data_IF_124277223585
#
_entry.id   IF_124277223585
#
_cell.length_a   1.000
_cell.length_b   1.000
_cell.length_c   1.000
_cell.angle_alpha   90.00
_cell.angle_beta   90.00
_cell.angle_gamma   90.00
#
_symmetry.space_group_name_H-M   'P 1'
#
loop_
_entity.id
_entity.type
_entity.pdbx_description
1 polymer ?
#
# COMPACT_ATOMS: atom_id res chain seq x y z
N UNK A 1 -0.74 11.45 36.58
CA UNK A 1 -1.50 10.86 35.16
C UNK A 1 -1.39 11.68 34.17
N UNK A 2 -0.77 12.39 33.22
CA UNK A 2 -0.87 13.26 32.39
C UNK A 2 -1.63 12.46 31.18
N UNK A 3 -2.67 13.19 30.94
CA UNK A 3 -3.90 13.08 29.80
C UNK A 3 -3.30 13.96 28.60
N UNK A 4 -2.83 13.19 27.67
CA UNK A 4 -2.41 13.83 26.28
C UNK A 4 -3.22 14.02 25.26
N UNK A 5 -4.68 14.92 25.92
CA UNK A 5 -5.20 15.71 25.30
C UNK A 5 -4.47 16.12 23.93
N UNK A 6 -4.70 15.53 22.80
CA UNK A 6 -4.05 16.21 21.26
C UNK A 6 -5.15 17.53 21.22
N UNK A 7 -4.22 18.23 20.82
CA UNK A 7 -4.96 20.19 20.88
C UNK A 7 -5.75 19.75 19.65
N UNK A 8 -6.95 20.81 19.50
CA UNK A 8 -7.89 20.60 18.31
C UNK A 8 -7.53 20.78 17.52
N UNK A 9 -6.43 21.63 16.40
CA UNK A 9 -6.01 21.70 15.65
C UNK A 9 -5.09 20.21 15.18
N UNK A 10 -4.57 19.58 16.11
CA UNK A 10 -3.84 18.40 15.69
C UNK A 10 -4.96 17.43 15.38
N UNK A 11 -6.24 17.29 15.95
CA UNK A 11 -7.25 16.33 15.98
C UNK A 11 -7.83 16.36 14.18
N UNK A 12 -7.37 18.05 14.21
CA UNK A 12 -8.11 18.28 12.98
C UNK A 12 -7.60 18.01 11.71
N UNK A 13 -6.04 18.40 11.81
CA UNK A 13 -4.91 18.13 10.92
C UNK A 13 -5.07 16.12 10.78
N UNK A 14 -4.84 15.50 11.64
CA UNK A 14 -5.00 14.19 11.67
C UNK A 14 -6.72 13.42 11.14
N UNK A 15 -7.68 14.38 11.55
CA UNK A 15 -8.61 13.85 10.75
C UNK A 15 -8.84 14.59 8.72
N UNK A 16 -7.64 15.61 9.11
CA UNK A 16 -7.86 15.72 7.19
C UNK A 16 -6.90 14.63 6.49
N UNK A 17 -5.94 14.27 7.11
CA UNK A 17 -5.02 12.98 6.71
C UNK A 17 -5.46 11.95 6.38
N UNK A 18 -6.29 11.68 7.17
CA UNK A 18 -7.13 10.22 7.42
C UNK A 18 -7.69 10.13 6.17
N UNK A 19 -8.55 11.42 5.69
CA UNK A 19 -9.31 11.39 4.61
C UNK A 19 -9.17 11.49 3.33
N UNK A 20 -7.44 11.86 3.48
CA UNK A 20 -6.91 12.01 2.06
C UNK A 20 -5.91 10.52 1.72
N UNK A 21 -5.71 9.88 3.02
CA UNK A 21 -5.42 8.57 2.92
C UNK A 21 -6.50 7.55 2.13
N UNK A 22 -7.72 7.78 2.91
CA UNK A 22 -8.87 6.46 2.37
C UNK A 22 -9.50 7.24 0.95
N UNK A 23 -8.78 8.35 0.71
CA UNK A 23 -9.33 8.98 -0.97
C UNK A 23 -8.00 8.26 -2.06
N UNK A 24 -7.05 8.20 -1.81
CA UNK A 24 -5.90 7.67 -2.22
C UNK A 24 -5.98 6.35 -2.42
N UNK A 25 -6.20 5.06 -1.24
CA UNK A 25 -6.37 4.29 -1.00
C UNK A 25 -6.74 3.23 -2.70
N UNK A 26 -5.76 2.39 -3.00
CA UNK A 26 -5.27 1.49 -4.21
C UNK A 26 -6.47 0.93 -4.12
N UNK A 27 -7.14 0.87 -5.39
CA UNK A 27 -8.38 -0.02 -5.93
C UNK A 27 -7.62 -1.53 -5.78
N UNK A 28 -8.63 -2.60 -5.55
CA UNK A 28 -8.36 -4.23 -5.53
C UNK A 28 -7.78 -4.60 -7.20
N UNK A 29 -6.48 -5.19 -6.97
CA UNK A 29 -5.98 -5.74 -7.66
C UNK A 29 -5.86 -7.78 -7.96
N UNK A 30 -6.84 -8.03 -9.29
CA UNK A 30 -6.57 -9.81 -9.27
C UNK A 30 -5.36 -10.21 -9.94
N UNK A 31 -4.87 -11.29 -9.52
CA UNK A 31 -3.79 -12.22 -10.30
C UNK A 31 -4.14 -12.64 -11.58
N UNK A 32 -5.35 -12.59 -11.57
CA UNK A 32 -6.05 -13.43 -13.00
C UNK A 32 -5.65 -14.98 -13.37
N UNK A 33 -5.44 -15.65 -12.09
CA UNK A 33 -5.54 -16.95 -11.35
C UNK A 33 -6.33 -17.25 -12.16
N UNK A 34 -6.11 -18.63 -13.42
CA UNK A 34 -6.80 -19.60 -14.20
C UNK A 34 -7.43 -20.78 -13.20
N UNK A 35 -8.51 -21.16 -12.97
CA UNK A 35 -8.87 -22.10 -12.34
C UNK A 35 -8.80 -23.07 -13.47
N UNK A 36 -8.65 -23.22 -14.20
CA UNK A 36 -8.82 -24.43 -15.48
C UNK A 36 -7.38 -25.00 -15.06
N UNK A 37 -6.37 -24.38 -15.19
CA UNK A 37 -5.08 -25.12 -15.14
C UNK A 37 -4.77 -25.98 -13.76
N UNK A 38 -4.26 -26.88 -13.68
CA UNK A 38 -2.94 -27.72 -12.44
C UNK A 38 -2.89 -26.88 -11.55
N UNK A 39 -3.34 -27.51 -10.48
CA UNK A 39 -2.91 -26.37 -9.14
C UNK A 39 -1.68 -27.02 -8.71
N UNK A 40 -0.43 -25.94 -9.52
CA UNK A 40 0.88 -26.46 -8.82
C UNK A 40 2.21 -25.39 -8.46
N UNK A 41 2.80 -25.69 -7.75
CA UNK A 41 3.34 -24.89 -6.89
C UNK A 41 4.14 -23.67 -8.42
N UNK A 42 4.98 -23.68 -9.09
CA UNK A 42 5.06 -23.14 -10.14
C UNK A 42 4.25 -21.93 -10.66
N UNK A 43 3.56 -22.53 -11.10
CA UNK A 43 2.24 -21.39 -11.80
C UNK A 43 0.86 -20.26 -10.53
N UNK A 44 1.04 -21.11 -9.27
CA UNK A 44 0.84 -20.18 -7.99
C UNK A 44 1.68 -18.88 -7.82
N UNK A 45 3.07 -19.49 -8.15
CA UNK A 45 4.18 -18.58 -7.76
C UNK A 45 3.67 -17.41 -9.19
N UNK A 46 4.29 -17.78 -10.15
CA UNK A 46 3.97 -17.34 -11.30
C UNK A 46 2.69 -16.37 -11.43
N UNK A 47 1.88 -16.90 -10.93
CA UNK A 47 0.31 -15.73 -10.80
C UNK A 47 0.45 -14.79 -9.30
N UNK A 48 0.91 -15.17 -8.11
CA UNK A 48 1.61 -14.35 -6.99
C UNK A 48 2.86 -13.33 -7.92
N UNK A 49 3.29 -13.84 -8.45
CA UNK A 49 4.68 -12.59 -9.43
C UNK A 49 3.81 -11.13 -10.10
N UNK A 50 2.94 -12.11 -10.80
CA UNK A 50 2.30 -10.99 -11.80
C UNK A 50 1.45 -10.37 -11.15
N UNK A 51 0.77 -10.72 -9.84
CA UNK A 51 0.08 -9.57 -8.93
C UNK A 51 0.58 -8.86 -8.02
N UNK A 52 2.00 -9.44 -7.88
CA UNK A 52 3.42 -8.49 -7.22
C UNK A 52 3.50 -6.98 -8.11
N UNK A 53 3.81 -7.73 -9.09
CA UNK A 53 3.89 -6.84 -10.35
C UNK A 53 3.03 -5.39 -10.27
N UNK A 54 1.70 -5.99 -10.46
CA UNK A 54 0.47 -5.16 -10.49
C UNK A 54 0.82 -4.12 -9.62
N UNK A 55 0.29 -4.82 -8.22
CA UNK A 55 0.53 -3.81 -6.90
C UNK A 55 1.52 -2.91 -6.74
N UNK A 56 2.59 -3.27 -6.86
CA UNK A 56 3.96 -2.38 -7.09
C UNK A 56 3.43 -1.00 -7.91
N UNK A 57 3.04 -1.35 -8.80
CA UNK A 57 2.68 -0.13 -9.75
C UNK A 57 1.59 0.93 -9.23
N UNK A 58 0.72 0.20 -8.36
CA UNK A 58 -0.14 0.92 -7.14
C UNK A 58 0.72 1.41 -6.08
N UNK A 59 1.71 0.51 -5.53
CA UNK A 59 2.37 1.34 -4.50
C UNK A 59 3.19 2.39 -5.26
N UNK A 60 3.48 2.51 -6.24
CA UNK A 60 4.23 3.63 -6.98
C UNK A 60 3.39 5.13 -7.19
N UNK A 61 2.27 4.50 -7.84
CA UNK A 61 0.86 5.76 -7.80
C UNK A 61 0.22 6.14 -6.14
N UNK A 62 0.56 5.10 -5.75
CA UNK A 62 -0.03 5.36 -4.25
C UNK A 62 0.35 6.54 -3.58
N UNK A 63 2.08 6.48 -3.55
CA UNK A 63 2.83 7.19 -2.91
C UNK A 63 3.35 7.98 -3.07
N UNK A 64 3.16 8.82 -4.78
CA UNK A 64 3.30 9.49 -5.34
C UNK A 64 1.83 10.81 -4.81
N UNK A 65 0.87 10.21 -4.31
CA UNK A 65 -0.52 11.03 -3.95
C UNK A 65 -0.51 11.13 -2.49
N UNK A 66 0.66 10.52 -1.40
CA UNK A 66 1.12 10.73 -0.23
C UNK A 66 1.18 12.27 -0.21
N UNK A 67 0.81 12.93 1.16
CA UNK A 67 1.05 14.41 1.46
C UNK A 67 2.32 14.44 1.96
N UNK A 68 3.73 15.16 1.39
CA UNK A 68 4.44 14.90 1.94
C UNK A 68 5.79 14.52 1.22
N UNK A 69 5.44 13.26 0.24
CA UNK A 69 6.43 12.51 -0.61
C UNK A 69 6.85 12.96 -1.57
N UNK A 70 5.92 13.93 -2.81
CA UNK A 70 6.87 14.60 -3.42
C UNK A 70 7.45 15.33 -3.39
N UNK A 71 8.07 16.02 -1.87
CA UNK A 71 9.16 17.07 -1.26
C UNK A 71 10.41 16.01 -0.78
N UNK A 72 9.97 15.30 -1.03
CA UNK A 72 11.56 14.31 -0.90
C UNK A 72 12.66 13.69 -2.32
N UNK A 73 13.57 14.11 -2.33
CA UNK A 73 14.29 13.70 -3.55
C UNK A 73 14.28 12.70 -4.18
N UNK A 74 14.13 12.05 -5.09
CA UNK A 74 13.59 11.04 -5.78
C UNK A 74 14.86 9.84 -5.93
N UNK A 75 15.70 10.23 -4.97
CA UNK A 75 16.40 8.93 -4.92
C UNK A 75 16.21 8.46 -3.16
N UNK A 76 15.55 9.43 -2.36
CA UNK A 76 14.95 8.65 -0.85
C UNK A 76 13.40 8.12 -1.80
N UNK A 77 12.72 8.63 -2.33
CA UNK A 77 11.62 8.04 -2.70
C UNK A 77 11.64 7.18 -3.56
N UNK A 78 12.20 6.72 -4.46
CA UNK A 78 12.64 5.21 -4.62
C UNK A 78 13.18 4.41 -3.85
N UNK A 79 14.26 4.92 -2.68
CA UNK A 79 14.75 4.05 -1.95
C UNK A 79 13.80 3.53 -0.75
N UNK A 80 13.06 4.69 0.04
CA UNK A 80 11.79 4.46 0.16
C UNK A 80 11.09 2.87 -0.29
N UNK A 81 10.69 3.05 -1.51
CA UNK A 81 9.86 2.50 -2.26
C UNK A 81 10.48 1.07 -2.45
N UNK A 82 11.67 1.01 -2.38
CA UNK A 82 12.46 -0.67 -2.77
C UNK A 82 12.80 -0.99 -0.96
N UNK A 83 13.11 -0.68 -0.36
CA UNK A 83 13.10 -1.26 0.92
C UNK A 83 11.61 -1.44 1.86
N UNK A 84 10.28 -0.62 0.87
CA UNK A 84 8.95 -1.04 1.81
C UNK A 84 8.03 -1.69 1.17
N UNK A 85 8.12 -1.77 -0.11
CA UNK A 85 7.31 -2.62 -1.08
C UNK A 85 6.70 -3.63 -0.31
N UNK A 86 7.49 -5.11 -0.19
CA UNK A 86 7.14 -6.17 0.77
C UNK A 86 6.28 -6.03 1.43
N UNK A 87 6.75 -5.22 2.54
CA UNK A 87 6.15 -5.24 3.89
C UNK A 87 4.60 -4.21 2.91
N UNK A 88 4.60 -3.75 2.10
CA UNK A 88 3.48 -2.99 2.77
C UNK A 88 2.12 -4.02 1.68
N UNK A 89 2.68 -4.66 0.37
CA UNK A 89 2.05 -5.71 0.43
C UNK A 89 1.32 -6.96 1.45
N UNK A 90 2.24 -7.42 2.10
CA UNK A 90 2.35 -8.27 3.08
C UNK A 90 1.33 -7.44 4.17
N UNK A 91 0.95 -6.63 4.19
CA UNK A 91 0.10 -5.47 5.10
C UNK A 91 -0.93 -5.24 4.43
N UNK A 92 -1.18 -4.96 3.15
CA UNK A 92 -2.03 -4.87 2.83
C UNK A 92 -2.60 -6.34 2.39
N UNK A 93 -2.09 -7.51 1.82
CA UNK A 93 -2.51 -9.21 2.50
C UNK A 93 -3.50 -8.85 3.71
N UNK A 94 -2.56 -8.84 4.68
CA UNK A 94 -3.16 -8.93 6.10
C UNK A 94 -4.47 -8.28 6.62
N UNK A 95 -4.66 -6.87 6.05
CA UNK A 95 -5.82 -5.99 6.08
C UNK A 95 -6.85 -6.92 5.03
N UNK A 96 -6.54 -6.94 3.69
CA UNK A 96 -7.85 -7.97 2.93
C UNK A 96 -8.19 -8.80 3.60
N UNK A 97 -7.18 -9.79 4.51
CA UNK A 97 -8.05 -11.03 4.92
C UNK A 97 -8.41 -11.20 6.64
N UNK A 98 -8.35 -9.92 6.63
CA UNK A 98 -8.75 -9.73 7.88
C UNK A 98 -10.32 -9.35 8.01
N UNK A 99 -10.81 -8.24 7.05
CA UNK A 99 -11.54 -8.34 6.05
C UNK A 99 -13.24 -8.94 6.03
#
# INVERSE_FOLDING_TARGET
>A
SMSCVPSIHELQLSQQIINILENIEPEVVYSGYDNSQPEVPHLLLNSLNRLCEKQLLWIVKWSKSLPGFRNLHINDQMTLIQYSWMNLMVFSLGWRSFQ
#
